data_IF_706666224635
#
_entry.id   IF_706666224635
#
_cell.length_a   1.000
_cell.length_b   1.000
_cell.length_c   1.000
_cell.angle_alpha   90.00
_cell.angle_beta   90.00
_cell.angle_gamma   90.00
#
_symmetry.space_group_name_H-M   'P 1'
#
loop_
_entity.id
_entity.type
_entity.pdbx_description
1 polymer ?
#
# COMPACT_ATOMS: atom_id res chain seq x y z
N UNK A 1 -1.03 5.77 9.39
CA UNK A 1 0.10 5.10 8.94
C UNK A 1 -0.57 4.76 7.89
N UNK A 2 -1.63 3.54 7.56
CA UNK A 2 -2.29 3.31 6.50
C UNK A 2 -2.85 4.06 5.51
N UNK A 3 -3.53 5.06 6.19
CA UNK A 3 -4.30 6.51 5.55
C UNK A 3 -3.29 6.89 4.69
N UNK A 4 -2.16 7.23 5.13
CA UNK A 4 -1.00 8.11 4.53
C UNK A 4 -0.50 6.64 3.39
N UNK A 5 -0.67 5.38 3.56
CA UNK A 5 0.16 4.63 2.64
C UNK A 5 -0.99 4.62 1.24
N UNK A 6 -2.09 4.16 1.64
CA UNK A 6 -3.37 4.75 0.67
C UNK A 6 -3.17 5.81 -0.10
N UNK A 7 -3.09 7.00 0.54
CA UNK A 7 -2.50 8.47 -0.19
C UNK A 7 -1.26 8.48 -1.15
N UNK A 8 -0.31 7.39 -0.32
CA UNK A 8 0.87 7.02 -1.32
C UNK A 8 0.33 6.54 -2.66
N UNK A 9 0.03 5.23 -2.59
CA UNK A 9 -0.44 4.42 -3.40
C UNK A 9 -1.17 4.78 -4.16
N UNK A 10 -2.16 5.96 -4.12
CA UNK A 10 -3.08 6.75 -4.95
C UNK A 10 -2.60 7.74 -5.94
N UNK A 11 -0.77 8.24 -5.71
CA UNK A 11 -0.61 9.09 -6.51
C UNK A 11 0.61 7.98 -7.47
N UNK A 12 0.50 6.77 -6.83
CA UNK A 12 1.05 5.40 -7.89
C UNK A 12 2.59 6.37 -8.54
N UNK A 13 3.24 6.78 -7.74
CA UNK A 13 4.98 7.14 -7.88
C UNK A 13 5.38 6.19 -7.03
N UNK A 14 5.36 6.19 -6.03
CA UNK A 14 5.95 5.08 -5.36
C UNK A 14 6.13 3.83 -5.60
N UNK A 15 7.43 2.89 -4.62
CA UNK A 15 7.61 1.30 -5.13
C UNK A 15 6.29 1.07 -3.77
N UNK A 16 6.61 -0.16 -3.71
CA UNK A 16 5.69 -0.51 -2.56
C UNK A 16 6.58 -0.38 -1.56
N UNK A 17 7.57 -0.61 -1.16
CA UNK A 17 8.23 -0.56 -0.27
C UNK A 17 8.97 0.63 0.28
N UNK A 18 8.91 1.74 -1.17
CA UNK A 18 8.68 3.10 -0.55
C UNK A 18 7.30 3.12 0.30
N UNK A 19 6.05 3.07 -0.46
CA UNK A 19 4.89 3.52 0.70
C UNK A 19 5.37 3.09 2.07
N UNK A 20 5.70 1.64 1.77
CA UNK A 20 5.72 0.97 3.57
C UNK A 20 6.44 2.05 4.41
N UNK A 21 7.83 2.75 4.04
CA UNK A 21 8.96 3.27 4.66
C UNK A 21 8.14 4.64 5.23
N UNK A 22 8.17 5.13 3.70
CA UNK A 22 7.40 6.38 3.81
C UNK A 22 6.01 6.49 4.89
N UNK A 23 5.63 5.85 4.79
CA UNK A 23 4.47 5.30 5.96
C UNK A 23 4.70 5.40 7.30
N UNK A 24 5.57 4.65 7.47
CA UNK A 24 6.34 4.90 8.67
C UNK A 24 6.45 3.38 9.47
N UNK A 25 6.02 2.35 8.48
CA UNK A 25 6.42 1.38 8.71
C UNK A 25 7.96 0.59 9.01
N UNK A 26 8.22 -0.36 9.61
CA UNK A 26 9.46 -0.92 9.72
C UNK A 26 10.07 -1.90 8.93
N UNK A 27 9.16 -2.60 7.78
CA UNK A 27 9.63 -3.38 6.86
C UNK A 27 8.25 -3.18 5.46
N UNK A 28 8.93 -3.30 4.71
CA UNK A 28 7.52 -3.88 3.42
C UNK A 28 6.16 -5.06 4.26
N UNK A 29 6.97 -6.01 4.69
CA UNK A 29 6.53 -7.27 4.95
C UNK A 29 5.48 -6.97 5.72
N UNK A 30 6.16 -6.32 7.06
CA UNK A 30 5.09 -5.71 7.56
C UNK A 30 3.82 -5.31 7.48
N UNK A 31 4.40 -3.77 6.61
CA UNK A 31 3.05 -3.08 5.88
C UNK A 31 2.02 -4.20 5.10
N UNK A 32 2.56 -5.04 4.51
CA UNK A 32 1.89 -6.12 3.76
C UNK A 32 0.74 -6.46 4.65
N UNK A 33 1.53 -7.06 5.55
CA UNK A 33 0.54 -7.94 6.63
C UNK A 33 -0.46 -7.11 7.11
N UNK A 34 0.14 -5.56 7.50
CA UNK A 34 -1.60 -4.71 8.37
C UNK A 34 -2.43 -4.29 7.01
N UNK A 35 -1.56 -4.16 6.05
CA UNK A 35 -2.63 -3.92 4.91
C UNK A 35 -3.60 -4.59 4.50
N UNK A 36 -2.81 -6.22 4.37
CA UNK A 36 -3.94 -6.74 3.97
C UNK A 36 -5.50 -7.40 5.33
N UNK A 37 -4.96 -7.36 6.80
CA UNK A 37 -5.44 -7.07 7.38
C UNK A 37 -6.91 -6.08 7.76
N UNK A 38 -6.31 -4.93 7.22
CA UNK A 38 -6.94 -4.03 7.42
C UNK A 38 -8.50 -3.73 5.88
N UNK A 39 -7.12 -3.63 4.99
CA UNK A 39 -8.36 -4.19 3.42
C UNK A 39 -8.44 -4.98 2.66
N UNK A 40 -8.06 -6.26 3.27
CA UNK A 40 -9.13 -7.56 3.10
C UNK A 40 -8.40 -7.50 2.08
N UNK A 41 -7.20 -6.75 1.32
CA UNK A 41 -6.32 -7.88 -0.27
C UNK A 41 -4.87 -7.13 -0.08
N UNK A 42 -3.81 -7.35 -0.70
CA UNK A 42 -2.72 -6.75 -0.62
C UNK A 42 -2.43 -5.71 -0.96
N UNK A 43 -1.30 -5.26 -1.14
CA UNK A 43 -0.91 -3.86 -1.61
C UNK A 43 -1.02 -3.87 -3.19
N UNK A 44 -0.39 -5.38 -3.61
CA UNK A 44 -0.36 -5.20 -4.60
C UNK A 44 -1.72 -5.19 -5.24
N UNK A 45 -2.33 -6.12 -5.11
CA UNK A 45 -3.88 -6.22 -5.37
C UNK A 45 -4.24 -4.92 -5.91
N UNK A 46 -4.27 -4.32 -4.80
CA UNK A 46 -4.90 -2.87 -4.47
C UNK A 46 -4.68 -2.04 -5.72
N UNK A 47 -3.51 -1.95 -5.73
CA UNK A 47 -2.93 -1.35 -7.11
C UNK A 47 -3.50 -2.00 -8.22
N UNK A 48 -3.23 -2.98 -8.45
CA UNK A 48 -3.99 -3.72 -9.96
C UNK A 48 -5.25 -3.53 -9.76
N UNK A 49 -6.18 -3.43 -8.84
CA UNK A 49 -7.66 -3.25 -8.97
C UNK A 49 -7.76 -1.67 -9.32
N UNK A 50 -6.63 -0.99 -9.02
CA UNK A 50 -6.44 0.92 -9.26
C UNK A 50 -6.68 0.36 -10.40
N UNK A 51 -5.74 0.02 -11.24
CA UNK A 51 -5.24 0.29 -12.49
C UNK A 51 -6.17 0.01 -13.39
N UNK A 52 -6.74 -1.30 -13.23
CA UNK A 52 -7.77 -1.96 -13.89
C UNK A 52 -9.16 -1.02 -13.75
N UNK A 53 -9.12 -0.52 -12.68
CA UNK A 53 -10.70 0.48 -13.04
C UNK A 53 -10.88 1.77 -13.73
N UNK A 54 -11.97 1.73 -14.03
CA UNK A 54 -11.68 2.38 -15.35
C UNK A 54 -12.92 3.40 -14.70
#
# INVERSE_FOLDING_TARGET
>A
RLKRALELLDADTYSLSEVAYQSGFSSPQYFSRVFKEQMQCTPNEYKRRKAMKN
#
